data_IF_898909248619
#
_entry.id   IF_898909248619
#
_cell.length_a   1.000
_cell.length_b   1.000
_cell.length_c   1.000
_cell.angle_alpha   90.00
_cell.angle_beta   90.00
_cell.angle_gamma   90.00
#
_symmetry.space_group_name_H-M   'P 1'
#
loop_
_entity.id
_entity.type
_entity.pdbx_description
1 polymer ?
#
# COMPACT_ATOMS: atom_id res chain seq x y z
N UNK A 1 -3.29 12.98 16.25
CA UNK A 1 -2.74 13.30 14.57
C UNK A 1 -2.02 14.77 14.92
N UNK A 2 -2.32 15.43 16.17
CA UNK A 2 -1.46 16.90 16.23
C UNK A 2 -0.65 16.99 16.29
N UNK A 3 1.02 15.70 16.07
CA UNK A 3 1.63 15.62 15.78
C UNK A 3 2.33 16.56 14.26
N UNK A 4 1.28 16.67 13.75
CA UNK A 4 1.22 17.13 12.28
C UNK A 4 1.67 18.95 12.45
N UNK A 5 1.21 19.21 13.25
CA UNK A 5 1.29 20.83 13.99
C UNK A 5 2.68 21.47 14.17
N UNK A 6 3.46 20.18 14.99
CA UNK A 6 4.80 20.66 15.32
C UNK A 6 5.93 19.98 14.81
N UNK A 7 5.71 19.62 13.00
CA UNK A 7 6.43 18.65 12.76
C UNK A 7 7.03 19.34 11.10
N UNK A 8 8.03 20.38 11.09
CA UNK A 8 8.23 21.40 9.82
C UNK A 8 8.16 20.23 8.43
N UNK A 9 8.72 19.01 8.44
CA UNK A 9 8.53 18.07 7.67
C UNK A 9 8.24 16.88 7.84
N UNK A 10 7.53 16.46 7.05
CA UNK A 10 6.19 15.58 7.48
C UNK A 10 7.24 14.01 6.78
N UNK A 11 6.83 12.85 7.13
CA UNK A 11 7.69 11.63 6.83
C UNK A 11 6.85 11.37 5.17
N UNK A 12 6.94 10.67 4.24
CA UNK A 12 5.77 9.80 3.65
C UNK A 12 5.47 8.75 4.24
N UNK A 13 4.39 8.11 4.34
CA UNK A 13 3.82 7.14 5.22
C UNK A 13 3.42 6.17 3.41
N UNK A 14 4.24 5.15 3.34
CA UNK A 14 3.87 3.58 2.55
C UNK A 14 2.77 2.28 3.54
N UNK A 15 2.52 1.81 2.62
CA UNK A 15 2.13 0.62 3.01
C UNK A 15 2.36 -0.53 2.17
N UNK A 16 3.02 -1.28 2.86
CA UNK A 16 3.85 -2.52 2.54
C UNK A 16 2.99 -3.88 2.57
N UNK A 17 2.94 -5.18 1.34
CA UNK A 17 2.64 -6.41 2.27
C UNK A 17 3.20 -7.00 1.66
N UNK A 18 4.51 -7.89 2.56
CA UNK A 18 5.31 -9.41 2.02
C UNK A 18 4.46 -10.40 1.92
N UNK A 19 3.61 -10.25 2.69
CA UNK A 19 3.10 -11.57 2.88
C UNK A 19 1.19 -12.17 1.47
N UNK A 20 1.50 -11.19 0.59
CA UNK A 20 0.33 -11.68 -0.26
C UNK A 20 0.99 -12.98 -1.22
N UNK A 21 -0.43 -13.45 -1.24
CA UNK A 21 -0.46 -15.03 -1.51
C UNK A 21 -1.21 -15.73 -3.25
N UNK A 22 -0.59 -16.35 -3.88
CA UNK A 22 -1.74 -16.46 -5.01
C UNK A 22 -2.54 -17.45 -4.25
N UNK A 23 -3.54 -18.08 -5.06
CA UNK A 23 -4.41 -18.74 -5.09
C UNK A 23 -4.11 -20.55 -4.25
N UNK A 24 -2.85 -20.57 -4.82
CA UNK A 24 -2.16 -21.85 -4.36
C UNK A 24 -1.68 -21.87 -2.88
N UNK A 25 -1.63 -20.40 -2.50
CA UNK A 25 -1.37 -20.76 -0.85
C UNK A 25 0.16 -20.14 -1.03
N UNK A 26 0.73 -19.74 -2.54
CA UNK A 26 2.13 -19.79 -2.35
C UNK A 26 2.46 -18.13 -2.30
N UNK A 27 3.53 -17.82 -1.68
CA UNK A 27 4.15 -16.50 -1.57
C UNK A 27 4.22 -15.74 -3.15
N UNK A 28 3.95 -14.50 -3.26
CA UNK A 28 4.20 -13.89 -4.51
C UNK A 28 5.21 -12.97 -4.81
N UNK A 29 5.52 -12.64 -3.25
CA UNK A 29 6.79 -12.17 -3.44
C UNK A 29 7.94 -12.75 -2.43
N UNK A 30 9.14 -13.07 -3.06
CA UNK A 30 10.24 -13.30 -2.32
C UNK A 30 10.75 -13.50 -0.77
N UNK A 31 10.34 -11.91 -0.78
CA UNK A 31 10.64 -11.78 0.54
C UNK A 31 11.80 -11.38 1.30
N UNK A 32 12.30 -11.62 2.61
CA UNK A 32 13.47 -11.26 3.36
C UNK A 32 14.43 -10.40 2.30
N UNK A 33 15.96 -10.36 2.08
CA UNK A 33 16.87 -9.78 1.78
C UNK A 33 16.25 -8.75 0.78
N UNK A 34 15.03 -9.53 -0.52
CA UNK A 34 14.52 -9.24 -1.15
C UNK A 34 13.49 -7.46 -1.26
N UNK A 35 13.39 -7.89 -0.30
CA UNK A 35 12.72 -6.35 0.75
C UNK A 35 13.48 -5.49 0.70
N UNK A 36 14.94 -5.17 0.38
CA UNK A 36 15.34 -4.03 0.08
C UNK A 36 15.81 -3.63 -1.33
N UNK A 37 14.82 -4.38 -1.66
CA UNK A 37 14.39 -3.99 -3.70
C UNK A 37 13.41 -2.49 -3.37
N UNK A 38 12.20 -2.93 -2.56
CA UNK A 38 10.92 -2.11 -2.22
C UNK A 38 11.46 -0.70 -1.38
N UNK A 39 12.40 -1.05 -0.40
CA UNK A 39 13.16 0.11 0.27
C UNK A 39 13.50 0.84 -0.39
N UNK A 40 14.54 0.48 -1.49
CA UNK A 40 15.28 1.14 -2.40
C UNK A 40 14.34 1.97 -2.98
N UNK A 41 13.00 1.36 -3.69
CA UNK A 41 11.77 2.27 -4.32
C UNK A 41 11.35 3.48 -3.56
N UNK A 42 11.12 2.95 -1.93
CA UNK A 42 10.43 4.15 -1.27
C UNK A 42 11.47 5.10 -1.12
N UNK A 43 13.34 5.15 -1.20
CA UNK A 43 14.29 5.85 -1.07
C UNK A 43 13.94 6.95 -2.20
N UNK A 44 13.83 6.26 -3.30
CA UNK A 44 13.73 6.79 -4.59
C UNK A 44 12.30 7.76 -4.58
N UNK A 45 11.33 7.20 -4.03
CA UNK A 45 10.20 8.10 -4.35
C UNK A 45 10.26 9.41 -3.16
N UNK A 46 10.77 9.07 -2.19
CA UNK A 46 11.25 10.03 -1.38
C UNK A 46 11.95 11.19 -2.01
N UNK A 47 12.84 11.01 -2.82
CA UNK A 47 13.90 11.84 -3.82
C UNK A 47 13.47 12.39 -4.65
N UNK A 48 12.15 12.17 -5.19
CA UNK A 48 11.34 12.47 -6.44
C UNK A 48 11.87 11.82 -7.74
N UNK A 49 12.61 10.76 -7.59
CA UNK A 49 13.68 10.31 -8.83
C UNK A 49 13.20 9.35 -9.20
N UNK A 50 11.75 8.93 -8.82
CA UNK A 50 10.85 7.49 -9.71
C UNK A 50 9.49 8.17 -9.65
N UNK A 51 9.00 7.75 -11.09
CA UNK A 51 7.11 7.29 -10.57
C UNK A 51 6.68 7.27 -9.58
N UNK A 52 5.34 6.99 -9.18
CA UNK A 52 4.38 6.28 -8.62
C UNK A 52 3.14 6.35 -9.82
N UNK A 53 2.40 5.12 -9.91
CA UNK A 53 1.52 5.04 -10.74
C UNK A 53 -0.31 5.37 -9.75
N UNK A 54 -0.90 5.98 -9.94
CA UNK A 54 -1.88 6.89 -9.42
C UNK A 54 -3.10 5.09 -9.53
N UNK A 55 -3.55 5.01 -8.15
CA UNK A 55 -4.37 3.40 -8.08
C UNK A 55 -5.69 4.43 -7.07
N UNK A 56 -6.88 3.77 -6.53
CA UNK A 56 -8.02 3.95 -5.62
C UNK A 56 -7.19 4.12 -4.20
N UNK A 57 -6.28 3.23 -4.20
CA UNK A 57 -5.22 3.33 -2.68
C UNK A 57 -4.49 3.97 -2.63
N UNK A 58 -3.64 4.75 -3.58
CA UNK A 58 -2.65 5.70 -3.89
C UNK A 58 -2.23 5.45 -4.49
N UNK A 59 -0.53 5.72 -4.52
CA UNK A 59 0.63 5.24 -5.11
C UNK A 59 0.79 4.25 -5.46
N UNK A 60 1.21 3.79 -6.32
CA UNK A 60 1.94 2.28 -6.12
C UNK A 60 3.22 1.95 -7.16
N UNK A 61 3.84 1.47 -6.95
CA UNK A 61 5.28 1.01 -8.48
C UNK A 61 4.84 0.35 -9.30
N UNK A 62 5.40 0.25 -10.53
CA UNK A 62 5.11 -0.20 -11.84
C UNK A 62 6.06 -1.41 -11.94
N UNK A 63 6.51 -2.72 -13.02
CA UNK A 63 7.79 -3.73 -12.86
C UNK A 63 8.85 -2.60 -13.44
N UNK A 64 8.76 -1.54 -13.93
CA UNK A 64 9.95 -0.83 -14.48
C UNK A 64 10.61 -0.12 -13.44
N UNK A 65 9.81 0.43 -12.76
CA UNK A 65 10.65 1.18 -11.19
C UNK A 65 11.28 0.38 -10.69
N UNK A 66 10.95 -1.27 -10.78
CA UNK A 66 11.83 -2.01 -9.58
C UNK A 66 13.50 -2.60 -10.34
N UNK A 67 14.24 -2.40 -9.59
CA UNK A 67 15.39 -3.04 -9.99
C UNK A 67 14.96 -5.09 -9.45
N UNK A 68 14.94 -5.74 -10.44
CA UNK A 68 14.69 -7.04 -10.62
C UNK A 68 15.58 -7.54 -11.08
N UNK A 69 16.73 -7.19 -11.26
CA UNK A 69 18.34 -7.85 -11.34
C UNK A 69 18.81 -9.00 -10.72
N UNK A 70 18.87 -9.80 -11.00
CA UNK A 70 19.60 -10.76 -9.86
C UNK A 70 18.54 -11.37 -9.01
N UNK A 71 16.78 -11.07 -9.46
CA UNK A 71 15.62 -11.62 -8.82
C UNK A 71 15.68 -12.86 -9.37
N UNK A 72 16.24 -14.04 -9.16
CA UNK A 72 15.65 -15.68 -10.20
C UNK A 72 14.22 -15.70 -9.34
N UNK A 73 13.72 -16.22 -10.31
CA UNK A 73 12.63 -17.18 -9.79
C UNK A 73 11.64 -16.45 -10.01
N UNK A 74 11.28 -14.46 -9.84
CA UNK A 74 10.16 -13.89 -9.89
C UNK A 74 10.58 -12.86 -11.24
N UNK A 75 8.97 -13.58 -11.68
CA UNK A 75 8.87 -12.64 -13.32
C UNK A 75 7.62 -11.39 -12.99
N UNK A 76 7.35 -11.04 -14.26
CA UNK A 76 6.60 -9.84 -14.02
C UNK A 76 5.40 -10.17 -14.07
N UNK A 77 4.85 -11.48 -14.24
CA UNK A 77 3.50 -11.82 -14.08
C UNK A 77 3.46 -12.04 -12.64
N UNK A 78 4.21 -12.55 -12.01
CA UNK A 78 4.13 -12.41 -10.18
C UNK A 78 4.01 -11.34 -9.26
N UNK A 79 4.92 -10.13 -10.17
CA UNK A 79 4.64 -8.57 -9.51
C UNK A 79 3.53 -8.21 -9.71
N UNK A 80 2.72 -8.42 -11.01
CA UNK A 80 1.32 -7.66 -11.20
C UNK A 80 0.27 -8.74 -10.45
N UNK A 81 0.43 -10.17 -10.17
CA UNK A 81 -0.28 -10.37 -9.28
C UNK A 81 -0.31 -9.88 -8.15
N UNK A 82 1.19 -9.93 -7.33
CA UNK A 82 1.42 -9.42 -5.83
C UNK A 82 1.21 -7.76 -5.77
N UNK A 83 0.65 -7.01 -7.10
CA UNK A 83 0.06 -5.60 -7.05
C UNK A 83 -1.29 -5.41 -7.04
N UNK A 84 -1.75 -6.21 -8.12
CA UNK A 84 -3.23 -6.61 -8.61
C UNK A 84 -4.29 -5.73 -7.57
N UNK A 85 -5.00 -4.92 -8.16
CA UNK A 85 -5.95 -4.09 -7.01
C UNK A 85 -7.36 -4.45 -7.43
N UNK A 86 -7.85 -5.02 -6.48
CA UNK A 86 -9.33 -5.93 -6.69
C UNK A 86 -10.38 -5.29 -6.10
N UNK A 87 -10.99 -4.67 -6.91
CA UNK A 87 -11.83 -3.31 -6.45
C UNK A 87 -13.06 -4.08 -5.15
N UNK A 88 -13.28 -5.51 -5.34
CA UNK A 88 -14.19 -5.67 -4.40
C UNK A 88 -13.89 -6.59 -3.22
N UNK A 89 -12.40 -7.10 -3.31
CA UNK A 89 -11.64 -7.35 -2.05
C UNK A 89 -11.58 -6.01 -1.29
N UNK A 90 -11.23 -5.23 -1.54
CA UNK A 90 -10.90 -4.04 -0.87
C UNK A 90 -12.19 -3.12 -0.19
N UNK A 91 -13.57 -3.32 -0.99
CA UNK A 91 -14.78 -2.88 -0.75
C UNK A 91 -15.54 -3.82 0.35
N UNK A 92 -15.27 -5.05 0.38
CA UNK A 92 -15.53 -6.05 1.11
C UNK A 92 -14.50 -5.79 2.84
N UNK A 93 -13.67 -5.74 2.65
CA UNK A 93 -12.59 -5.05 3.72
C UNK A 93 -12.41 -3.93 4.47
N UNK A 94 -12.96 -2.60 3.32
CA UNK A 94 -13.18 -1.33 3.99
C UNK A 94 -14.88 -1.32 5.11
N UNK A 95 -15.47 -2.57 4.21
CA UNK A 95 -16.77 -2.37 5.05
C UNK A 95 -16.63 -3.34 6.29
N UNK A 96 -15.72 -3.94 6.31
CA UNK A 96 -15.39 -4.90 7.66
C UNK A 96 -15.00 -4.11 8.80
N UNK A 97 -14.35 -3.50 8.30
CA UNK A 97 -13.25 -1.96 9.37
C UNK A 97 -14.52 -1.30 9.81
N UNK A 98 -15.80 -1.37 9.51
CA UNK A 98 -16.83 -0.31 9.72
C UNK A 98 -17.30 -0.42 11.57
N UNK A 99 -17.08 -2.18 11.91
CA UNK A 99 -17.34 -2.74 13.29
C UNK A 99 -16.68 -1.95 14.02
N UNK A 100 -15.05 -1.98 13.50
CA UNK A 100 -14.13 -1.10 14.18
C UNK A 100 -14.01 -0.13 14.62
N UNK A 101 -14.33 0.45 13.80
CA UNK A 101 -14.75 2.33 13.69
C UNK A 101 -15.55 2.43 14.58
N UNK A 102 -17.01 1.95 14.49
CA UNK A 102 -18.28 2.19 15.37
C UNK A 102 -17.37 1.68 17.41
N UNK A 103 -16.96 0.54 17.44
CA UNK A 103 -16.15 0.47 18.60
C UNK A 103 -15.32 1.65 19.00
N UNK A 104 -14.79 2.59 17.87
CA UNK A 104 -14.06 3.60 18.83
C UNK A 104 -14.64 5.16 18.24
N UNK A 105 -15.38 5.11 18.03
CA UNK A 105 -15.92 6.21 17.79
C UNK A 105 -16.33 7.29 18.68
N UNK A 106 -16.15 7.60 19.98
CA UNK A 106 -16.01 8.54 20.68
C UNK A 106 -14.74 9.31 21.09
N UNK A 107 -13.64 7.86 20.98
CA UNK A 107 -12.36 9.03 20.81
C UNK A 107 -11.48 8.88 19.60
N UNK A 108 -12.53 8.70 18.13
CA UNK A 108 -11.42 8.87 16.87
C UNK A 108 -11.47 9.80 16.33
N UNK A 109 -10.38 10.87 16.28
CA UNK A 109 -10.59 11.82 15.47
C UNK A 109 -11.49 12.17 14.20
N UNK A 110 -11.87 13.03 13.99
CA UNK A 110 -12.89 13.37 12.54
C UNK A 110 -11.95 13.36 11.20
N UNK A 111 -10.96 13.70 11.28
CA UNK A 111 -9.87 13.47 10.19
C UNK A 111 -9.89 12.11 9.78
N UNK A 112 -9.76 11.21 10.56
CA UNK A 112 -9.83 9.73 10.37
C UNK A 112 -11.37 8.97 9.63
N UNK A 113 -11.91 9.64 10.39
CA UNK A 113 -13.62 9.08 9.72
C UNK A 113 -13.64 9.43 8.19
N UNK A 114 -13.53 11.65 7.64
CA UNK A 114 -12.71 11.66 6.78
C UNK A 114 -12.43 10.46 5.75
N UNK A 115 -11.29 10.36 6.01
CA UNK A 115 -10.19 9.52 5.33
C UNK A 115 -10.56 8.42 4.78
N UNK A 116 -11.47 7.50 5.69
CA UNK A 116 -12.25 6.37 5.59
C UNK A 116 -13.44 6.72 4.58
N UNK A 117 -14.69 7.49 4.82
CA UNK A 117 -15.56 7.97 3.94
C UNK A 117 -14.67 8.34 2.79
N UNK A 118 -13.86 9.15 2.15
CA UNK A 118 -12.83 9.59 1.04
C UNK A 118 -12.35 8.10 0.80
N UNK A 119 -11.97 6.94 1.02
CA UNK A 119 -11.22 6.12 0.99
C UNK A 119 -12.61 4.96 0.16
N UNK A 120 -13.70 5.08 1.01
CA UNK A 120 -15.09 4.44 -0.01
C UNK A 120 -15.57 5.27 -1.14
N UNK A 121 -15.14 6.75 -1.28
CA UNK A 121 -15.88 7.39 -2.35
C UNK A 121 -14.73 6.91 -3.83
N UNK A 122 -13.65 7.18 -3.20
CA UNK A 122 -12.96 6.21 -4.21
C UNK A 122 -13.32 5.06 -5.01
N UNK A 123 -13.47 4.16 -4.25
CA UNK A 123 -14.06 2.58 -4.60
C UNK A 123 -15.45 2.81 -5.19
N UNK A 124 -16.19 3.43 -4.93
CA UNK A 124 -17.65 3.38 -5.90
C UNK A 124 -17.80 3.94 -6.82
#
# INVERSE_FOLDING_TARGET
LDMRKHIRRLPRIFHVNWFRKDPQGKFLWPGFRENLRVLEWIVKRCQGRIPGHETPIGWTPDWEDFCVNGLEGFSEPQFDAAMEFKREDFLAEITSQNQFFLKLYHSMPKELLCQHELLMARMA
#
